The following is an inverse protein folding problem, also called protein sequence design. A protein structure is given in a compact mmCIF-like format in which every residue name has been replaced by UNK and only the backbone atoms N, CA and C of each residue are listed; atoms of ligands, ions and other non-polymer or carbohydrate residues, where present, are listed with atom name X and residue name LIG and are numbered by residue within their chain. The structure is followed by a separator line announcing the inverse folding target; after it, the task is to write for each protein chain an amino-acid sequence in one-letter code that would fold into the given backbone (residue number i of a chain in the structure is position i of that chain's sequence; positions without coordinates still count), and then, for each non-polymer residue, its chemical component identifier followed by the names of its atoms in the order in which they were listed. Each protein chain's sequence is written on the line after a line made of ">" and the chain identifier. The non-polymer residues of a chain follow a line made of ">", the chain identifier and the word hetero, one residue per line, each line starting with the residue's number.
data_IF_539520814447
#
_entry.id   IF_539520814447
#
_cell.length_a   1.000
_cell.length_b   1.000
_cell.length_c   1.000
_cell.angle_alpha   90.00
_cell.angle_beta   90.00
_cell.angle_gamma   90.00
#
_symmetry.space_group_name_H-M   'P 1'
#
loop_
_entity.id
_entity.type
_entity.pdbx_description
1 polymer ?
#
# COMPACT_ATOMS: atom_id res chain seq x y z
N UNK A 1 52.74 -47.39 32.93
CA UNK A 1 52.36 -48.57 33.23
C UNK A 1 50.98 -48.71 33.49
N UNK A 2 50.32 -49.63 33.19
CA UNK A 2 49.01 -50.25 34.08
C UNK A 2 48.18 -49.38 34.75
N UNK A 3 46.34 -49.55 33.79
CA UNK A 3 45.26 -50.13 34.17
C UNK A 3 45.00 -50.70 35.90
N UNK A 4 43.83 -50.52 35.83
CA UNK A 4 42.61 -50.87 35.74
C UNK A 4 41.83 -50.40 36.32
N UNK A 5 40.51 -50.03 35.50
CA UNK A 5 38.65 -50.14 35.87
C UNK A 5 38.42 -49.51 37.53
N UNK A 6 37.51 -49.56 37.66
CA UNK A 6 35.88 -49.70 38.44
C UNK A 6 34.69 -48.52 37.71
N UNK A 7 33.75 -50.03 37.31
CA UNK A 7 32.79 -49.37 36.57
C UNK A 7 31.11 -48.83 37.75
N UNK A 8 31.10 -47.74 37.78
CA UNK A 8 29.80 -47.57 38.22
C UNK A 8 28.82 -46.91 37.19
N UNK A 9 27.99 -47.16 37.18
CA UNK A 9 26.99 -47.40 35.75
C UNK A 9 25.70 -46.27 36.98
N UNK A 10 25.54 -45.61 36.40
CA UNK A 10 24.48 -44.60 37.34
C UNK A 10 23.86 -43.32 36.70
N UNK A 11 22.86 -44.11 35.71
CA UNK A 11 21.91 -42.66 35.16
C UNK A 11 21.98 -41.62 34.57
N UNK A 12 21.51 -42.05 33.30
CA UNK A 12 20.90 -40.73 32.08
C UNK A 12 20.86 -39.71 32.49
N UNK A 13 21.20 -38.78 32.36
CA UNK A 13 20.97 -36.94 32.15
C UNK A 13 21.61 -36.82 30.93
N UNK A 14 20.44 -36.83 29.83
CA UNK A 14 20.95 -36.25 28.60
C UNK A 14 20.04 -34.43 28.74
N UNK A 15 21.29 -34.02 29.10
CA UNK A 15 21.16 -32.41 29.32
C UNK A 15 21.28 -31.79 27.84
N UNK A 16 19.92 -31.94 27.22
CA UNK A 16 19.62 -31.41 25.91
C UNK A 16 20.32 -30.43 25.78
N UNK A 17 20.64 -29.77 24.98
CA UNK A 17 21.28 -28.50 24.81
C UNK A 17 20.43 -27.79 24.36
N UNK A 18 20.16 -26.70 24.85
CA UNK A 18 18.62 -25.55 24.55
C UNK A 18 19.19 -24.82 23.60
N UNK A 19 19.59 -25.23 22.46
CA UNK A 19 19.24 -24.47 21.05
C UNK A 19 17.84 -24.27 20.99
N UNK A 20 17.22 -23.60 21.44
CA UNK A 20 15.68 -23.55 20.82
C UNK A 20 15.69 -22.10 20.78
N UNK A 21 15.86 -22.24 18.87
CA UNK A 21 15.88 -21.37 18.09
C UNK A 21 14.90 -20.33 18.36
N UNK A 22 15.36 -19.24 17.94
CA UNK A 22 14.24 -17.96 18.09
C UNK A 22 13.32 -18.63 16.49
N UNK A 23 12.32 -19.55 16.22
CA UNK A 23 11.91 -19.18 15.40
C UNK A 23 10.87 -18.05 15.17
N UNK A 24 11.16 -17.23 14.51
CA UNK A 24 10.86 -16.12 13.90
C UNK A 24 9.29 -16.27 13.75
N UNK A 25 8.38 -15.77 14.49
CA UNK A 25 6.71 -16.02 14.61
C UNK A 25 6.39 -14.93 13.60
N UNK A 26 6.60 -15.36 12.27
CA UNK A 26 6.37 -14.41 10.99
C UNK A 26 4.81 -15.13 11.29
N UNK A 27 3.95 -14.70 11.80
CA UNK A 27 2.65 -14.93 11.49
C UNK A 27 2.09 -14.99 9.97
N UNK A 28 0.68 -15.61 9.74
CA UNK A 28 0.60 -14.98 8.20
C UNK A 28 -0.04 -14.16 7.88
N UNK A 29 -0.63 -13.11 9.04
CA UNK A 29 -1.13 -12.01 9.01
C UNK A 29 0.17 -11.14 7.73
N UNK A 30 1.44 -11.18 8.19
CA UNK A 30 2.25 -10.15 8.21
C UNK A 30 2.51 -10.49 6.30
N UNK A 31 2.86 -12.06 6.10
CA UNK A 31 3.44 -11.95 4.61
C UNK A 31 2.21 -11.22 3.54
N UNK A 32 0.92 -12.05 3.98
CA UNK A 32 -0.04 -11.18 3.32
C UNK A 32 0.15 -9.72 3.56
N UNK A 33 0.21 -8.96 4.01
CA UNK A 33 0.24 -7.32 4.14
C UNK A 33 1.56 -6.92 3.63
N UNK A 34 2.85 -7.77 3.65
CA UNK A 34 3.66 -7.02 2.67
C UNK A 34 3.67 -7.39 1.28
N UNK A 35 2.67 -8.33 0.49
CA UNK A 35 2.15 -9.02 -0.52
C UNK A 35 1.20 -7.72 -1.12
N UNK A 36 0.51 -7.46 -0.43
CA UNK A 36 -0.74 -5.99 -0.98
C UNK A 36 0.37 -4.49 -0.77
N UNK A 37 0.82 -4.57 -0.25
CA UNK A 37 2.01 -3.18 -0.25
C UNK A 37 2.65 -3.19 -1.39
N UNK A 38 3.92 -4.63 -1.99
CA UNK A 38 4.13 -4.58 -3.08
C UNK A 38 3.29 -4.01 -4.14
N UNK A 39 1.84 -4.70 -4.43
CA UNK A 39 0.43 -4.73 -5.15
C UNK A 39 0.82 -3.04 -5.43
N UNK A 40 0.31 -2.46 -4.20
CA UNK A 40 -0.11 -1.02 -4.10
C UNK A 40 1.42 -0.45 -5.09
N UNK A 41 2.34 -0.53 -4.19
CA UNK A 41 3.80 0.49 -4.87
C UNK A 41 3.60 -0.02 -6.46
N UNK A 42 3.99 -1.14 -6.70
CA UNK A 42 3.65 -1.06 -7.91
C UNK A 42 3.19 -0.79 -9.11
N UNK A 43 1.43 -1.27 -8.52
CA UNK A 43 0.13 -0.52 -9.08
C UNK A 43 0.56 1.17 -9.53
N UNK A 44 1.14 1.69 -8.71
CA UNK A 44 1.49 3.33 -8.48
C UNK A 44 2.74 3.58 -9.26
N UNK A 45 3.60 2.37 -9.30
CA UNK A 45 4.84 2.79 -9.96
C UNK A 45 4.53 2.83 -11.58
N UNK A 46 3.43 1.87 -11.97
CA UNK A 46 3.12 1.21 -13.21
C UNK A 46 2.67 2.52 -13.97
N UNK A 47 1.62 3.45 -13.48
CA UNK A 47 0.77 4.06 -14.02
C UNK A 47 1.14 5.95 -13.49
N UNK A 48 0.55 6.98 -14.20
CA UNK A 48 0.83 7.97 -13.76
C UNK A 48 0.15 8.63 -13.04
N UNK A 49 -1.99 8.13 -13.36
CA UNK A 49 -2.12 8.54 -12.14
C UNK A 49 -2.82 6.95 -12.04
N UNK A 50 -3.19 6.91 -10.32
CA UNK A 50 -4.09 5.93 -9.89
C UNK A 50 -4.88 6.11 -9.08
N UNK A 51 -6.06 5.35 -9.24
CA UNK A 51 -6.74 5.31 -8.08
C UNK A 51 -7.90 4.56 -7.59
N UNK A 52 -7.17 4.03 -5.87
CA UNK A 52 -7.73 3.39 -5.41
C UNK A 52 -9.16 3.43 -4.61
N UNK A 53 -10.24 2.83 -5.47
CA UNK A 53 -11.59 3.43 -5.68
C UNK A 53 -12.53 2.45 -5.02
N UNK A 54 -14.31 2.40 -4.95
CA UNK A 54 -15.08 1.14 -5.01
C UNK A 54 -15.87 1.87 -5.73
N UNK A 55 -16.67 0.76 -6.73
CA UNK A 55 -17.63 1.24 -7.55
C UNK A 55 -18.74 2.01 -7.47
N UNK A 56 -19.58 1.67 -5.67
CA UNK A 56 -20.36 2.13 -5.73
C UNK A 56 -20.45 4.03 -4.59
N UNK A 57 -19.07 3.84 -4.64
CA UNK A 57 -18.85 5.20 -3.53
C UNK A 57 -18.66 6.82 -4.24
N UNK A 58 -19.28 7.63 -3.34
CA UNK A 58 -19.95 8.83 -3.96
C UNK A 58 -18.75 9.76 -3.74
N UNK A 59 -17.99 9.40 -3.27
CA UNK A 59 -16.39 10.35 -3.29
C UNK A 59 -15.77 9.97 -4.39
N UNK A 60 -15.22 8.61 -4.73
CA UNK A 60 -14.56 8.04 -5.55
C UNK A 60 -15.07 8.39 -6.93
N UNK A 61 -16.71 8.64 -7.60
CA UNK A 61 -17.03 9.43 -8.51
C UNK A 61 -16.72 10.33 -8.51
N UNK A 62 -16.58 11.34 -7.59
CA UNK A 62 -16.69 12.88 -7.48
C UNK A 62 -14.48 12.90 -8.10
N UNK A 63 -13.83 12.44 -7.43
CA UNK A 63 -12.77 12.48 -7.62
C UNK A 63 -12.23 11.82 -9.38
N UNK A 64 -13.28 10.79 -9.80
CA UNK A 64 -13.02 10.20 -10.78
C UNK A 64 -13.49 10.93 -11.93
N UNK A 65 -14.32 12.00 -11.60
CA UNK A 65 -14.79 13.46 -12.68
C UNK A 65 -13.76 14.48 -12.69
N UNK A 66 -13.18 14.43 -11.83
CA UNK A 66 -12.08 15.55 -12.12
C UNK A 66 -11.24 15.23 -13.00
N UNK A 67 -10.51 14.21 -13.14
CA UNK A 67 -9.52 13.44 -14.17
C UNK A 67 -10.97 13.32 -15.32
N UNK A 68 -12.09 13.38 -15.68
CA UNK A 68 -12.81 12.97 -16.68
C UNK A 68 -12.52 14.66 -17.42
N UNK A 69 -12.98 15.52 -16.58
CA UNK A 69 -12.81 17.10 -17.01
C UNK A 69 -11.44 17.17 -17.02
N UNK A 70 -10.30 16.93 -16.84
CA UNK A 70 -9.40 17.02 -17.25
C UNK A 70 -8.43 16.30 -18.41
N UNK A 71 -9.63 15.90 -19.16
CA UNK A 71 -9.41 14.40 -20.38
C UNK A 71 -8.31 13.45 -19.87
N UNK A 72 -8.06 13.19 -18.95
CA UNK A 72 -7.33 12.21 -17.94
C UNK A 72 -7.46 10.87 -17.97
N UNK A 73 -7.00 10.01 -18.49
CA UNK A 73 -7.48 8.60 -18.18
C UNK A 73 -6.88 7.23 -16.66
N UNK A 74 -7.68 7.73 -15.29
CA UNK A 74 -6.41 7.38 -14.79
C UNK A 74 -6.78 5.62 -14.42
N UNK A 75 -6.15 5.14 -13.98
CA UNK A 75 -5.56 3.76 -13.88
C UNK A 75 -6.83 3.66 -12.37
N UNK A 76 -7.26 2.78 -12.51
CA UNK A 76 -8.75 2.53 -11.60
C UNK A 76 -8.41 1.14 -10.96
N UNK A 77 -8.63 1.23 -9.70
CA UNK A 77 -8.64 -0.53 -8.85
C UNK A 77 -9.55 -0.36 -7.94
N UNK A 78 -10.85 -0.82 -8.48
CA UNK A 78 -12.23 -0.90 -7.62
C UNK A 78 -11.98 -2.44 -6.70
N UNK A 79 -12.01 -1.49 -5.11
CA UNK A 79 -11.87 -2.83 -4.32
C UNK A 79 -12.71 -3.33 -3.83
N UNK A 80 -14.00 -3.14 -4.06
CA UNK A 80 -15.46 -3.87 -3.53
C UNK A 80 -15.23 -4.75 -4.66
N UNK A 81 -14.50 -4.58 -6.04
CA UNK A 81 -14.79 -6.09 -6.63
C UNK A 81 -13.67 -6.96 -6.74
N UNK A 82 -13.13 -6.95 -5.96
CA UNK A 82 -11.50 -7.73 -5.45
C UNK A 82 -11.82 -8.23 -4.64
N UNK A 83 -11.73 -9.93 -4.14
CA UNK A 83 -11.65 -10.47 -3.04
C UNK A 83 -10.29 -10.13 -1.67
N UNK A 84 -9.24 -10.00 -2.70
CA UNK A 84 -8.43 -8.94 -1.38
C UNK A 84 -8.49 -7.15 -1.53
N UNK A 85 -9.47 -6.98 -1.76
CA UNK A 85 -10.19 -5.47 -1.51
C UNK A 85 -9.65 -5.09 0.02
N UNK A 86 -10.07 -5.74 0.91
CA UNK A 86 -9.71 -5.02 2.55
C UNK A 86 -8.11 -5.05 3.01
N UNK A 87 -7.66 -6.42 2.34
CA UNK A 87 -6.04 -6.30 2.49
C UNK A 87 -5.17 -5.61 1.74
N UNK A 88 -5.71 -4.63 0.55
CA UNK A 88 -5.13 -3.91 -0.01
C UNK A 88 -5.59 -2.31 0.74
N UNK A 89 -6.68 -2.05 1.39
CA UNK A 89 -6.70 -0.89 1.90
C UNK A 89 -6.37 -0.70 3.65
N UNK A 90 -5.26 -2.34 3.86
CA UNK A 90 -5.15 -2.03 5.07
C UNK A 90 -3.34 -1.86 4.49
N UNK A 91 -3.00 -2.23 3.35
CA UNK A 91 -1.80 -2.09 2.86
C UNK A 91 -1.50 -0.60 2.64
N UNK A 92 -2.79 0.24 1.86
CA UNK A 92 -3.07 1.88 1.94
C UNK A 92 -3.07 2.15 3.61
N UNK A 93 -3.50 1.90 4.28
CA UNK A 93 -3.23 2.30 5.75
C UNK A 93 -2.10 2.45 6.19
N UNK A 94 -1.02 1.41 5.82
CA UNK A 94 0.08 1.84 6.11
C UNK A 94 1.64 2.48 5.32
N UNK A 95 1.16 2.80 4.44
CA UNK A 95 1.58 3.36 2.88
C UNK A 95 1.14 5.04 3.48
N UNK A 96 0.10 5.34 3.08
CA UNK A 96 -0.30 6.66 3.51
C UNK A 96 -1.12 7.07 4.62
N UNK A 97 -1.09 5.90 5.47
CA UNK A 97 -1.70 6.16 7.10
C UNK A 97 -3.67 6.54 7.03
N UNK A 98 -3.72 6.45 5.86
CA UNK A 98 -5.45 5.88 5.17
C UNK A 98 -6.42 4.90 5.00
N UNK A 99 -7.38 4.13 5.31
CA UNK A 99 -7.44 2.98 5.08
C UNK A 99 -8.83 3.43 3.65
N UNK A 100 -9.56 5.30 3.58
CA UNK A 100 -10.63 5.35 3.18
C UNK A 100 -10.36 5.05 1.56
N UNK A 101 -11.47 5.24 0.99
CA UNK A 101 -11.46 5.52 -0.54
C UNK A 101 -11.99 6.72 -0.82
N UNK A 102 -12.08 7.51 -1.56
CA UNK A 102 -10.64 7.28 -2.89
C UNK A 102 -9.30 7.22 -2.79
N UNK A 103 -8.07 6.75 -2.65
CA UNK A 103 -6.89 7.20 -2.83
C UNK A 103 -6.14 7.26 -3.88
N UNK A 104 -5.61 8.70 -4.04
CA UNK A 104 -5.63 9.28 -5.35
C UNK A 104 -3.86 9.27 -5.69
N UNK A 105 -3.52 8.81 -6.46
CA UNK A 105 -2.09 8.70 -6.60
C UNK A 105 -1.40 9.75 -7.83
N UNK A 106 -0.36 10.17 -8.05
CA UNK A 106 -0.03 11.10 -9.46
C UNK A 106 1.55 11.17 -9.71
N UNK A 107 2.01 10.55 -10.51
CA UNK A 107 3.60 9.91 -11.07
C UNK A 107 4.17 9.51 -9.71
N UNK A 108 3.39 8.20 -8.65
CA UNK A 108 4.10 8.16 -8.03
C UNK A 108 3.91 8.74 -6.75
N UNK A 109 3.43 10.16 -7.02
CA UNK A 109 2.95 10.48 -5.39
C UNK A 109 1.72 10.51 -4.58
N UNK A 110 1.71 10.36 -3.74
CA UNK A 110 -0.03 10.41 -2.87
C UNK A 110 -0.15 11.62 -2.77
N UNK A 111 -1.51 11.96 -3.61
CA UNK A 111 -2.25 13.05 -3.68
C UNK A 111 -3.03 13.54 -2.61
N UNK A 112 -3.87 12.48 -2.25
CA UNK A 112 -5.01 12.60 -1.19
C UNK A 112 -6.38 11.44 -1.74
N UNK A 113 -7.37 12.08 -1.14
CA UNK A 113 -8.47 11.20 -1.23
C UNK A 113 -9.78 12.52 -2.17
N UNK A 114 -10.98 12.67 -1.87
CA UNK A 114 -11.50 13.18 -2.64
C UNK A 114 -11.89 14.78 -2.84
N UNK A 115 -11.79 15.04 -1.38
CA UNK A 115 -11.64 16.26 -0.92
C UNK A 115 -9.98 17.21 -1.60
N UNK A 116 -8.73 16.33 -1.31
CA UNK A 116 -7.32 16.79 -1.62
C UNK A 116 -7.37 16.56 -3.22
N UNK A 117 -7.97 16.24 -3.38
CA UNK A 117 -8.10 15.62 -5.34
C UNK A 117 -9.03 17.14 -6.04
N UNK A 118 -10.43 17.33 -5.44
CA UNK A 118 -11.44 18.76 -5.92
C UNK A 118 -10.24 19.75 -5.76
N UNK A 119 -9.79 19.57 -4.60
CA UNK A 119 -8.90 21.04 -3.82
C UNK A 119 -7.50 21.48 -4.88
N UNK A 120 -7.09 20.14 -5.26
CA UNK A 120 -5.70 19.99 -6.11
C UNK A 120 -6.33 20.65 -7.61
N UNK A 121 -7.33 20.08 -7.94
CA UNK A 121 -7.77 20.57 -9.33
C UNK A 121 -8.34 22.09 -9.50
N UNK A 122 -9.59 22.73 -8.25
CA UNK A 122 -9.47 24.28 -8.21
C UNK A 122 -8.79 24.74 -7.95
N UNK A 123 -8.05 24.89 -7.19
CA UNK A 123 -6.52 25.60 -7.02
C UNK A 123 -5.65 25.68 -8.31
N UNK A 124 -5.93 25.03 -9.54
CA UNK A 124 -5.03 24.31 -10.37
C UNK A 124 -3.92 23.58 -10.00
N UNK A 125 -3.28 23.19 -9.14
CA UNK A 125 -2.29 22.67 -8.70
C UNK A 125 -2.33 21.06 -9.55
N UNK A 126 -3.29 20.92 -9.85
CA UNK A 126 -3.50 19.70 -10.58
C UNK A 126 -2.80 19.66 -12.13
N UNK A 127 -3.79 20.62 -12.17
CA UNK A 127 -3.68 21.53 -13.61
C UNK A 127 -2.11 21.29 -14.06
N UNK A 128 -1.14 21.97 -13.13
CA UNK A 128 0.15 22.10 -13.13
C UNK A 128 0.99 20.91 -13.11
N UNK A 129 0.66 20.02 -12.22
CA UNK A 129 1.23 18.88 -11.87
C UNK A 129 1.13 17.94 -13.00
N UNK A 130 -0.15 17.59 -13.64
CA UNK A 130 -0.38 16.81 -14.96
C UNK A 130 0.25 17.55 -15.86
N UNK A 131 1.05 18.94 -16.43
CA UNK A 131 1.40 19.45 -17.39
C UNK A 131 0.65 20.29 -17.86
N UNK A 132 -0.41 20.43 -17.91
CA UNK A 132 -1.38 21.27 -18.81
C UNK A 132 -1.56 22.56 -19.01
N UNK A 133 -0.71 23.06 -20.11
CA UNK A 133 -0.42 24.60 -20.72
C UNK A 133 -1.06 25.02 -21.23
N UNK A 134 -2.74 24.87 -21.20
CA UNK A 134 -3.82 25.70 -21.17
C UNK A 134 -3.68 26.62 -20.30
N UNK A 135 -3.22 27.42 -19.90
CA UNK A 135 -4.14 28.31 -18.56
C UNK A 135 -3.91 29.89 -19.11
N UNK A 136 -5.12 29.93 -19.76
CA UNK A 136 -5.52 31.27 -19.65
C UNK A 136 -5.56 31.69 -18.25
N UNK A 137 -4.42 32.18 -17.76
CA UNK A 137 -4.92 32.94 -16.41
C UNK A 137 -5.82 34.63 -16.70
N UNK A 138 -6.69 34.79 -15.70
CA UNK A 138 -7.43 35.94 -15.74
C UNK A 138 -6.14 37.18 -15.21
N UNK A 139 -4.45 37.06 -15.19
CA UNK A 139 -3.82 37.53 -15.06
C UNK A 139 -3.46 38.33 -16.60
N UNK A 140 -3.24 37.75 -17.29
CA UNK A 140 -3.02 38.24 -19.10
C UNK A 140 -4.36 39.51 -19.82
N UNK A 141 -5.33 39.85 -18.60
CA UNK A 141 -6.26 41.22 -19.57
C UNK A 141 -5.57 42.74 -18.72
#
# INVERSE_FOLDING_TARGET
>A
MEAAAVNRLGRVAVCILAVASAVLYSSPVVFGAVGKEAFVKKTVAAHNIVIFSKSYCPYCRRAKAVFSELKKAPYVVELDQRDDGGEIQDALSTIVGRRTVPQVFIYGKHLGGSDDTVEAYESGKLAKILGITNIVTNDDL
#
